data_IF_142376385695
#
_entry.id   IF_142376385695
#
_cell.length_a   1.000
_cell.length_b   1.000
_cell.length_c   1.000
_cell.angle_alpha   90.00
_cell.angle_beta   90.00
_cell.angle_gamma   90.00
#
_symmetry.space_group_name_H-M   'P 1'
#
loop_
_entity.id
_entity.type
_entity.pdbx_description
1 polymer ?
#
# COMPACT_ATOMS: atom_id res chain seq x y z
N UNK A 1 8.10 -5.67 0.35
CA UNK A 1 6.72 -5.71 -0.19
C UNK A 1 6.87 -4.53 -1.33
N UNK A 2 6.74 -4.45 -2.93
CA UNK A 2 6.57 -3.74 -3.81
C UNK A 2 5.45 -2.71 -3.88
N UNK A 3 5.14 -1.72 -4.38
CA UNK A 3 4.54 -0.89 -4.81
C UNK A 3 3.82 -0.62 -6.28
N UNK A 4 2.79 -0.42 -6.49
CA UNK A 4 2.61 -0.60 -8.28
C UNK A 4 2.89 -0.27 -9.00
N UNK A 5 3.62 -0.27 -10.12
CA UNK A 5 4.32 0.89 -11.13
C UNK A 5 4.86 0.21 -12.29
N UNK A 6 3.95 0.39 -13.55
CA UNK A 6 3.87 -0.99 -14.70
C UNK A 6 5.13 0.01 -15.61
N UNK A 7 5.82 0.27 -15.30
CA UNK A 7 6.80 1.18 -16.26
C UNK A 7 8.10 0.77 -15.27
N UNK A 8 8.34 0.57 -13.84
CA UNK A 8 9.45 0.60 -13.21
C UNK A 8 9.74 -0.93 -12.58
N UNK A 9 8.43 -1.69 -12.48
CA UNK A 9 8.61 -3.03 -12.03
C UNK A 9 8.39 -3.94 -12.91
N UNK A 10 9.36 -5.05 -13.33
CA UNK A 10 9.30 -6.33 -13.84
C UNK A 10 9.20 -7.25 -13.68
N UNK A 11 8.82 -8.16 -14.53
CA UNK A 11 8.25 -9.68 -13.96
C UNK A 11 9.68 -10.58 -13.84
N UNK A 12 10.83 -10.14 -13.71
CA UNK A 12 12.30 -10.65 -13.63
C UNK A 12 12.89 -9.84 -12.41
N UNK A 13 12.35 -8.49 -11.93
CA UNK A 13 12.16 -7.67 -10.83
C UNK A 13 11.82 -8.45 -9.41
N UNK A 14 10.09 -9.51 -10.14
CA UNK A 14 9.90 -10.01 -9.15
C UNK A 14 10.40 -11.38 -8.98
N UNK A 15 10.30 -11.90 -9.72
CA UNK A 15 11.08 -13.26 -9.61
C UNK A 15 12.42 -13.11 -8.63
N UNK A 16 13.29 -12.30 -9.18
CA UNK A 16 14.61 -12.11 -8.20
C UNK A 16 14.11 -11.82 -6.50
N UNK A 17 13.21 -11.07 -6.49
CA UNK A 17 12.73 -10.99 -5.28
C UNK A 17 11.60 -11.92 -3.97
N UNK A 18 11.15 -12.86 -5.18
CA UNK A 18 10.34 -13.58 -4.23
C UNK A 18 11.61 -14.92 -4.28
N UNK A 19 12.53 -15.01 -4.57
CA UNK A 19 13.36 -15.72 -4.53
C UNK A 19 14.29 -15.55 -3.68
N UNK A 20 14.32 -14.76 -3.07
CA UNK A 20 15.34 -14.01 -2.30
C UNK A 20 14.55 -14.75 -1.01
N UNK A 21 12.90 -13.75 -0.91
CA UNK A 21 12.39 -13.47 0.34
C UNK A 21 12.17 -15.61 0.57
N UNK A 22 11.94 -16.52 -0.36
CA UNK A 22 11.75 -17.54 -0.10
C UNK A 22 12.75 -17.76 0.08
N UNK A 23 13.91 -17.42 0.11
CA UNK A 23 15.28 -18.38 0.60
C UNK A 23 15.52 -17.88 2.04
N UNK A 24 14.74 -16.48 2.66
CA UNK A 24 14.97 -16.27 3.35
C UNK A 24 13.63 -16.66 4.46
N UNK A 25 12.86 -17.33 4.10
CA UNK A 25 11.49 -17.42 5.14
C UNK A 25 10.77 -16.50 5.57
N UNK A 26 10.94 -15.58 4.42
CA UNK A 26 9.95 -14.37 4.31
C UNK A 26 8.95 -14.34 3.85
N UNK A 27 7.86 -13.69 4.11
CA UNK A 27 6.74 -13.21 3.10
C UNK A 27 6.91 -11.91 2.20
N UNK A 28 6.69 -12.48 0.90
CA UNK A 28 6.94 -11.29 -0.27
C UNK A 28 5.34 -10.81 -0.80
N UNK A 29 5.11 -9.78 -0.76
CA UNK A 29 3.80 -9.31 -1.48
C UNK A 29 4.74 -8.36 -2.40
N UNK A 30 3.77 -8.89 -3.95
CA UNK A 30 3.76 -7.80 -5.07
C UNK A 30 2.67 -7.04 -5.30
N UNK A 31 2.75 -6.08 -5.06
CA UNK A 31 1.03 -5.71 -5.20
C UNK A 31 0.38 -5.45 -7.09
N UNK A 32 1.51 -5.55 -7.50
CA UNK A 32 1.19 -4.64 -9.36
C UNK A 32 1.01 -6.49 -9.60
N UNK A 33 0.60 -7.65 -8.62
CA UNK A 33 0.12 -8.87 -9.04
C UNK A 33 -1.71 -8.90 -8.10
N UNK A 34 -1.50 -7.98 -7.62
CA UNK A 34 -3.26 -8.01 -7.00
C UNK A 34 -3.85 -6.64 -7.51
N UNK A 35 -4.08 -7.24 -8.83
CA UNK A 35 -5.46 -6.21 -9.56
C UNK A 35 -6.38 -6.31 -8.98
N UNK A 36 -7.16 -7.02 -8.42
CA UNK A 36 -8.36 -7.59 -8.20
C UNK A 36 -8.69 -6.63 -6.67
N UNK A 37 -7.75 -7.21 -5.92
CA UNK A 37 -7.46 -6.47 -4.22
C UNK A 37 -7.30 -5.05 -4.93
N UNK A 38 -6.33 -4.39 -5.43
CA UNK A 38 -6.32 -3.47 -5.48
C UNK A 38 -6.47 -2.54 -7.16
N UNK A 39 -7.36 -2.40 -7.62
CA UNK A 39 -8.06 -1.82 -8.70
C UNK A 39 -7.58 -0.42 -8.94
N UNK A 40 -5.66 -0.63 -9.49
CA UNK A 40 -5.55 0.78 -10.06
C UNK A 40 -5.55 1.28 -11.71
N UNK A 41 -7.05 1.99 -11.36
CA UNK A 41 -6.78 3.27 -12.93
C UNK A 41 -5.40 3.74 -12.93
N UNK A 42 -4.49 3.54 -14.20
CA UNK A 42 -3.47 3.90 -14.46
C UNK A 42 -4.01 5.29 -15.17
N UNK A 43 -4.84 5.37 -15.49
CA UNK A 43 -5.38 7.21 -16.16
C UNK A 43 -5.38 7.70 -15.10
N UNK A 44 -6.23 8.10 -14.22
CA UNK A 44 -6.57 8.61 -12.97
C UNK A 44 -5.72 8.98 -11.28
N UNK A 45 -5.24 7.39 -11.38
CA UNK A 45 -4.54 7.27 -10.11
C UNK A 45 -3.14 7.30 -9.95
N UNK A 46 -2.62 7.98 -11.20
CA UNK A 46 -0.70 8.04 -11.38
C UNK A 46 -1.08 9.54 -11.77
N UNK A 47 0.56 9.93 -11.20
CA UNK A 47 1.21 11.30 -11.07
C UNK A 47 1.58 11.33 -12.76
N UNK A 48 1.77 10.38 -13.59
CA UNK A 48 2.76 10.37 -14.59
C UNK A 48 2.80 9.21 -15.66
N UNK A 49 1.42 8.65 -15.67
CA UNK A 49 0.72 7.72 -16.62
C UNK A 49 1.05 6.19 -16.51
N UNK A 50 1.97 5.87 -15.20
CA UNK A 50 2.33 4.43 -15.15
C UNK A 50 3.17 4.15 -13.98
N UNK A 51 3.74 4.96 -13.26
CA UNK A 51 5.04 5.05 -12.65
C UNK A 51 4.84 4.91 -10.84
N UNK A 52 4.46 6.39 -10.56
CA UNK A 52 4.31 6.86 -9.70
C UNK A 52 2.50 7.43 -9.45
N UNK A 53 2.09 6.42 -7.87
CA UNK A 53 0.91 6.63 -7.97
C UNK A 53 0.20 7.92 -7.43
N UNK A 54 -0.16 8.70 -7.58
CA UNK A 54 -1.04 9.70 -6.80
C UNK A 54 -1.76 9.64 -5.59
N UNK A 55 -2.34 10.28 -4.88
CA UNK A 55 -3.52 10.55 -3.92
C UNK A 55 -4.33 9.22 -3.86
N UNK A 56 -4.78 9.20 -4.86
CA UNK A 56 -6.10 8.13 -5.53
C UNK A 56 -5.66 6.53 -5.61
N UNK A 57 -4.59 6.52 -6.15
CA UNK A 57 -3.85 5.13 -6.13
C UNK A 57 -3.19 4.71 -5.05
N UNK A 58 -2.53 5.84 -3.69
CA UNK A 58 -1.73 5.88 -2.51
C UNK A 58 -2.83 5.09 -1.87
N UNK A 59 -3.96 5.95 -1.87
CA UNK A 59 -5.56 5.83 -0.88
C UNK A 59 -5.92 4.22 -1.07
N UNK A 60 -5.27 3.63 -1.94
CA UNK A 60 -6.39 1.83 -2.94
C UNK A 60 -5.34 1.00 -2.43
N UNK A 61 -4.00 1.31 -2.54
CA UNK A 61 -2.77 1.02 -1.12
C UNK A 61 -2.86 0.45 -0.43
N UNK A 62 -3.09 1.95 0.43
CA UNK A 62 -2.82 2.23 1.79
C UNK A 62 -4.34 1.42 2.46
N UNK A 63 -5.25 1.43 1.88
CA UNK A 63 -6.63 0.29 2.02
C UNK A 63 -5.85 -0.72 2.27
N UNK A 64 -5.55 -1.57 1.15
CA UNK A 64 -4.98 -2.45 1.12
C UNK A 64 -4.31 -2.97 2.47
N UNK A 65 -3.25 -2.30 2.64
CA UNK A 65 -2.07 -2.51 3.22
C UNK A 65 -2.86 -2.22 4.87
N UNK A 66 -3.77 -1.54 5.10
CA UNK A 66 -4.43 -1.46 6.41
C UNK A 66 -4.97 -2.99 6.70
N UNK A 67 -5.71 -3.51 6.09
CA UNK A 67 -6.33 -4.88 5.75
C UNK A 67 -5.20 -5.82 6.19
N UNK A 68 -4.45 -5.77 5.13
CA UNK A 68 -3.83 -7.00 5.51
C UNK A 68 -2.80 -6.87 6.84
N UNK A 69 -2.38 -6.00 7.22
CA UNK A 69 -1.75 -5.72 8.63
C UNK A 69 -2.77 -6.18 9.82
N UNK A 70 -4.17 -5.96 9.72
CA UNK A 70 -5.06 -5.78 10.45
C UNK A 70 -5.54 -7.73 10.95
N UNK A 71 -5.21 -8.44 9.59
CA UNK A 71 -5.60 -9.82 9.58
C UNK A 71 -4.53 -10.24 10.20
N UNK A 72 -3.61 -9.95 10.48
CA UNK A 72 -2.03 -10.26 11.28
C UNK A 72 -2.64 -10.83 12.14
N UNK A 73 -3.68 -10.14 13.00
CA UNK A 73 -4.34 -10.08 14.25
C UNK A 73 -2.67 -9.89 15.67
N UNK A 74 -1.54 -8.73 15.05
CA UNK A 74 -0.27 -8.73 15.91
C UNK A 74 -0.63 -7.20 16.30
N UNK A 75 -1.76 -6.45 15.50
CA UNK A 75 -2.08 -5.14 16.41
C UNK A 75 -3.08 -4.79 17.23
N UNK A 76 -2.69 -4.44 18.18
CA UNK A 76 -4.20 -3.49 19.32
C UNK A 76 -4.66 -2.51 18.30
N UNK A 77 -6.05 -2.37 18.09
CA UNK A 77 -6.72 -1.18 17.75
C UNK A 77 -6.28 0.13 19.00
N UNK A 78 -5.68 1.15 18.33
CA UNK A 78 -5.50 2.39 18.53
C UNK A 78 -6.37 3.63 18.92
N UNK A 79 -7.28 3.69 17.95
CA UNK A 79 -8.34 4.93 18.04
C UNK A 79 -9.07 4.99 18.30
N UNK A 80 -9.02 5.19 19.93
CA UNK A 80 -10.13 4.68 20.67
C UNK A 80 -8.97 5.07 22.57
N UNK A 81 -7.75 5.16 22.29
CA UNK A 81 -6.42 4.85 23.58
C UNK A 81 -6.07 6.60 23.08
N UNK A 82 -6.55 7.67 24.17
CA UNK A 82 -6.21 8.66 24.87
C UNK A 82 -4.84 9.00 23.96
N UNK A 83 -3.14 7.91 24.22
CA UNK A 83 -2.14 8.47 24.63
C UNK A 83 -2.25 8.39 23.00
N UNK A 84 -2.70 8.10 21.99
CA UNK A 84 -2.46 7.92 19.89
C UNK A 84 -3.75 9.01 19.61
N UNK A 85 -4.58 9.82 20.72
CA UNK A 85 -5.65 10.95 20.21
C UNK A 85 -4.80 11.69 19.04
N UNK A 86 -3.90 11.97 19.14
CA UNK A 86 -3.08 12.88 18.25
C UNK A 86 -3.23 12.42 16.67
N UNK A 87 -3.02 10.97 16.29
CA UNK A 87 -3.16 10.02 14.99
C UNK A 87 -4.78 10.58 14.23
N UNK A 88 -5.90 10.73 14.89
CA UNK A 88 -7.00 11.10 14.68
C UNK A 88 -6.92 12.32 14.19
N UNK A 89 -6.62 13.64 14.62
CA UNK A 89 -6.35 14.93 14.86
C UNK A 89 -5.28 14.92 13.43
N UNK A 90 -4.56 14.39 12.83
CA UNK A 90 -3.45 14.14 11.92
C UNK A 90 -4.00 14.15 10.86
N UNK A 91 -5.03 12.51 10.69
CA UNK A 91 -5.84 12.00 9.74
C UNK A 91 -6.56 13.14 9.31
N UNK A 92 -7.32 13.70 10.16
CA UNK A 92 -8.59 14.51 9.70
C UNK A 92 -8.38 15.93 9.05
N UNK A 93 -6.67 16.42 9.54
CA UNK A 93 -6.30 17.54 9.12
C UNK A 93 -5.25 17.11 7.77
N UNK A 94 -5.35 16.08 7.65
CA UNK A 94 -4.69 15.38 6.07
C UNK A 94 -5.72 15.04 5.15
N UNK A 95 -6.70 15.16 5.63
CA UNK A 95 -8.30 15.17 4.73
C UNK A 95 -8.45 16.75 4.65
N UNK A 96 -8.86 17.19 5.45
CA UNK A 96 -9.24 18.93 5.21
C UNK A 96 -7.85 19.84 4.02
N UNK A 97 -6.86 19.07 3.62
CA UNK A 97 -6.02 19.61 3.28
C UNK A 97 -5.91 19.25 1.71
N UNK A 98 -6.67 17.83 1.38
CA UNK A 98 -6.64 17.39 0.26
C UNK A 98 -8.46 17.19 -0.83
N UNK A 99 -9.24 18.29 -0.25
CA UNK A 99 -10.57 18.44 -0.78
C UNK A 99 -10.39 20.11 -1.23
#
# INVERSE_FOLDING_TARGET
MSVPSTKNWSMEKHNGVDALARRLGLQFIDMNLLQNEIPIDWASDTRDKGDHLNYYGAAKVSAYMGRFLAEQGVFSDKRDDPEYGAWNSDAAAFLMINH
#
